data_IF_696560084818
#
_entry.id   IF_696560084818
#
_cell.length_a   1.000
_cell.length_b   1.000
_cell.length_c   1.000
_cell.angle_alpha   90.00
_cell.angle_beta   90.00
_cell.angle_gamma   90.00
#
_symmetry.space_group_name_H-M   'P 1'
#
loop_
_entity.id
_entity.type
_entity.pdbx_description
1 polymer ?
#
# COMPACT_ATOMS: atom_id res chain seq x y z
N UNK A 1 6.04 3.05 66.12
CA UNK A 1 6.59 1.91 65.13
C UNK A 1 5.31 1.02 64.17
N UNK A 2 5.40 0.79 62.89
CA UNK A 2 4.34 0.81 62.37
C UNK A 2 3.45 1.78 62.62
N UNK A 3 2.77 2.30 60.74
CA UNK A 3 2.71 2.03 59.49
C UNK A 3 3.53 3.23 58.26
N UNK A 4 4.27 3.32 58.11
CA UNK A 4 4.57 3.92 57.06
C UNK A 4 5.24 3.08 55.95
N UNK A 5 4.76 2.09 54.74
CA UNK A 5 4.90 1.45 53.94
C UNK A 5 3.24 0.84 53.53
N UNK A 6 2.66 1.34 52.84
CA UNK A 6 2.09 1.41 51.50
C UNK A 6 1.49 2.36 51.01
N UNK A 7 2.51 2.83 50.16
CA UNK A 7 2.38 3.77 49.23
C UNK A 7 2.99 3.53 48.35
N UNK A 8 3.92 2.37 47.57
CA UNK A 8 4.96 1.98 46.23
C UNK A 8 4.61 0.91 45.91
N UNK A 9 3.55 0.60 44.93
CA UNK A 9 3.35 -0.58 44.33
C UNK A 9 1.72 -0.06 43.40
N UNK A 10 1.53 1.07 42.70
CA UNK A 10 0.86 1.30 41.85
C UNK A 10 1.37 2.45 41.06
N UNK A 11 2.73 2.52 40.75
CA UNK A 11 3.03 3.18 39.24
C UNK A 11 4.23 2.16 38.51
N UNK A 12 3.54 0.89 38.10
CA UNK A 12 4.50 -0.10 37.41
C UNK A 12 3.16 -0.16 36.19
N UNK A 13 3.67 0.27 34.95
CA UNK A 13 3.17 -0.56 33.90
C UNK A 13 1.83 -0.55 33.70
N UNK A 14 1.40 1.01 33.36
CA UNK A 14 0.16 0.92 32.43
C UNK A 14 1.13 2.35 31.39
N UNK A 15 2.40 2.04 31.16
CA UNK A 15 3.02 2.47 29.87
C UNK A 15 2.06 1.34 29.29
N UNK A 16 0.67 1.96 28.48
CA UNK A 16 0.19 1.74 26.93
C UNK A 16 1.11 1.92 26.20
N UNK A 17 2.35 1.67 25.44
CA UNK A 17 3.15 1.57 24.78
C UNK A 17 1.75 2.24 23.71
N UNK A 18 1.34 2.76 23.29
CA UNK A 18 1.19 3.17 21.69
C UNK A 18 2.52 2.63 21.18
N UNK A 19 2.52 1.23 20.39
CA UNK A 19 3.11 0.95 19.91
C UNK A 19 3.75 1.26 18.53
N UNK A 20 4.40 2.52 18.22
CA UNK A 20 5.00 2.95 17.29
C UNK A 20 5.72 1.87 16.45
N UNK A 21 5.29 1.71 15.10
CA UNK A 21 5.46 0.93 14.39
C UNK A 21 6.66 2.00 13.72
N UNK A 22 7.88 1.52 13.38
CA UNK A 22 9.28 2.21 13.56
C UNK A 22 10.32 0.99 12.17
N UNK A 23 11.03 1.75 11.24
CA UNK A 23 12.22 1.16 10.00
C UNK A 23 13.23 1.67 11.38
N UNK A 24 13.89 0.16 11.67
CA UNK A 24 15.31 0.38 12.10
C UNK A 24 16.64 0.64 11.11
N UNK A 25 16.26 0.11 10.07
CA UNK A 25 17.55 -0.12 9.52
C UNK A 25 17.24 1.15 8.58
N UNK A 26 18.40 1.61 8.18
CA UNK A 26 19.39 3.07 7.91
C UNK A 26 19.61 2.76 6.41
N UNK A 27 19.58 2.10 5.71
CA UNK A 27 19.74 1.57 4.21
C UNK A 27 18.03 1.34 3.98
N UNK A 28 17.43 1.05 4.50
CA UNK A 28 15.67 1.07 4.11
C UNK A 28 15.23 2.25 4.12
N UNK A 29 15.57 3.40 5.40
CA UNK A 29 15.29 4.60 5.49
C UNK A 29 15.42 5.43 3.99
N UNK A 30 16.70 5.42 4.23
CA UNK A 30 17.43 6.32 3.12
C UNK A 30 16.68 5.58 1.40
N UNK A 31 16.17 4.64 1.19
CA UNK A 31 15.88 4.15 0.34
C UNK A 31 14.23 4.68 0.31
N UNK A 32 13.49 4.86 1.20
CA UNK A 32 12.28 4.79 1.14
C UNK A 32 12.26 7.22 1.02
N UNK A 33 13.34 7.43 2.07
CA UNK A 33 13.54 8.89 1.30
C UNK A 33 13.73 9.15 0.42
N UNK A 34 14.16 8.97 -0.83
CA UNK A 34 14.66 8.92 -2.07
C UNK A 34 14.01 8.37 -2.82
N UNK A 35 13.22 7.86 -2.65
CA UNK A 35 12.23 6.75 -3.39
C UNK A 35 10.57 8.28 -3.31
N UNK A 36 10.79 8.71 -2.01
CA UNK A 36 9.54 9.37 -1.97
C UNK A 36 10.33 10.99 -2.67
N UNK A 37 11.07 11.51 -2.41
CA UNK A 37 11.67 12.03 -3.36
C UNK A 37 11.62 12.52 -4.57
N UNK A 38 11.66 11.32 -5.55
CA UNK A 38 11.45 10.48 -6.84
C UNK A 38 10.49 10.91 -7.68
N UNK A 39 9.36 10.77 -6.43
CA UNK A 39 8.00 10.08 -6.48
C UNK A 39 7.31 12.08 -6.73
N UNK A 40 8.14 12.53 -5.56
CA UNK A 40 7.60 14.08 -5.68
C UNK A 40 7.90 14.60 -7.13
N UNK A 41 8.99 14.15 -7.36
CA UNK A 41 9.85 14.97 -8.68
C UNK A 41 9.13 14.77 -9.85
N UNK A 42 8.84 13.71 -10.03
CA UNK A 42 7.76 13.36 -10.83
C UNK A 42 6.25 13.71 -10.67
N UNK A 43 5.44 14.48 -9.92
CA UNK A 43 4.35 15.30 -9.42
C UNK A 43 4.51 16.65 -10.59
N UNK A 44 6.18 17.31 -9.98
CA UNK A 44 6.00 18.64 -10.71
C UNK A 44 7.06 18.46 -11.74
N UNK A 45 6.86 17.45 -12.95
CA UNK A 45 7.64 16.81 -13.69
C UNK A 45 9.25 17.22 -14.54
N UNK A 46 9.85 17.02 -13.33
CA UNK A 46 11.02 17.28 -12.89
C UNK A 46 11.62 15.51 -13.36
N UNK A 47 11.60 14.88 -14.23
CA UNK A 47 11.89 13.82 -14.47
C UNK A 47 13.07 13.40 -14.78
N UNK A 48 14.45 14.53 -14.57
CA UNK A 48 15.45 14.39 -14.98
C UNK A 48 16.11 14.09 -13.39
N UNK A 49 15.91 15.16 -12.47
CA UNK A 49 16.06 14.60 -11.01
C UNK A 49 15.52 13.25 -10.22
N UNK A 50 13.80 13.03 -10.58
CA UNK A 50 13.82 11.89 -10.45
C UNK A 50 14.04 10.68 -10.99
N UNK A 51 14.86 10.45 -11.98
CA UNK A 51 15.83 9.60 -12.72
C UNK A 51 16.95 9.19 -11.98
N UNK A 52 17.81 10.26 -11.32
CA UNK A 52 18.64 10.47 -10.49
C UNK A 52 18.20 10.03 -9.14
N UNK A 53 18.11 10.13 -8.75
CA UNK A 53 16.85 9.69 -7.25
C UNK A 53 16.43 8.34 -7.40
N UNK A 54 15.94 7.40 -8.23
CA UNK A 54 15.76 6.61 -8.50
C UNK A 54 16.49 5.66 -8.24
N UNK A 55 17.91 6.12 -9.34
CA UNK A 55 19.60 5.56 -9.39
C UNK A 55 20.06 5.55 -8.31
N UNK A 56 19.85 6.43 -7.49
CA UNK A 56 20.42 6.56 -6.20
C UNK A 56 19.85 5.71 -4.81
N UNK A 57 18.54 5.55 -5.03
CA UNK A 57 17.67 4.96 -3.86
C UNK A 57 18.45 3.24 -4.36
N UNK A 58 18.34 2.73 -5.80
CA UNK A 58 18.67 1.68 -5.41
C UNK A 58 20.37 0.82 -5.39
N UNK A 59 20.61 1.49 -5.21
CA UNK A 59 22.46 1.44 -4.38
C UNK A 59 22.02 1.48 -3.24
N UNK A 60 21.35 2.12 -2.42
CA UNK A 60 21.01 1.72 -0.84
C UNK A 60 19.98 0.45 -0.70
N UNK A 61 19.45 -0.20 -1.42
CA UNK A 61 18.49 -1.27 -1.25
C UNK A 61 18.13 -2.31 -2.61
N UNK A 62 18.85 -3.55 -2.34
CA UNK A 62 19.57 -4.38 -3.68
C UNK A 62 18.30 -4.89 -3.99
N UNK A 63 17.11 -4.75 -3.64
CA UNK A 63 16.02 -5.70 -3.65
C UNK A 63 14.65 -4.59 -3.79
N UNK A 64 14.83 -3.39 -5.03
CA UNK A 64 13.61 -2.26 -4.86
C UNK A 64 12.48 -2.85 -4.91
N UNK A 65 11.26 -2.37 -4.34
CA UNK A 65 10.02 -2.72 -4.75
C UNK A 65 9.60 -2.90 -6.23
N UNK A 66 8.65 -3.66 -6.78
CA UNK A 66 8.56 -3.50 -8.02
C UNK A 66 7.49 -2.37 -9.14
N UNK A 67 6.91 -1.79 -7.56
CA UNK A 67 6.74 -0.46 -8.08
C UNK A 67 7.30 0.49 -8.17
N UNK A 68 8.39 0.59 -7.61
CA UNK A 68 9.79 1.68 -7.83
C UNK A 68 10.45 1.47 -9.43
N UNK A 69 10.90 -0.17 -9.30
CA UNK A 69 11.34 -0.11 -10.43
C UNK A 69 10.58 0.25 -11.83
N UNK A 70 9.06 -0.31 -11.67
CA UNK A 70 7.85 0.51 -12.77
C UNK A 70 8.14 1.91 -12.97
N UNK A 71 7.99 2.50 -11.67
CA UNK A 71 8.15 4.33 -12.15
C UNK A 71 9.35 4.62 -12.36
N UNK A 72 10.73 3.88 -12.10
CA UNK A 72 12.30 4.39 -12.38
C UNK A 72 12.29 4.12 -13.89
N UNK A 73 11.94 2.72 -14.50
CA UNK A 73 11.77 2.23 -15.83
C UNK A 73 10.97 3.94 -16.83
N UNK A 74 9.96 4.00 -16.47
CA UNK A 74 9.34 4.87 -17.17
C UNK A 74 9.54 6.34 -16.60
N UNK A 75 10.17 6.43 -16.06
CA UNK A 75 10.74 8.21 -15.65
C UNK A 75 12.01 7.85 -16.94
N UNK A 76 12.86 6.87 -16.89
CA UNK A 76 14.09 6.43 -17.43
C UNK A 76 13.61 6.56 -19.10
N UNK A 77 12.82 5.79 -19.60
CA UNK A 77 12.38 5.96 -20.37
C UNK A 77 11.80 7.85 -21.18
N UNK A 78 11.21 8.30 -20.58
CA UNK A 78 10.73 9.57 -20.76
C UNK A 78 12.13 10.65 -20.94
N UNK A 79 13.12 10.40 -20.21
CA UNK A 79 14.40 11.23 -20.36
C UNK A 79 15.43 10.21 -20.98
N UNK A 80 15.02 9.48 -21.70
CA UNK A 80 16.39 8.62 -22.96
C UNK A 80 17.21 7.74 -22.18
N UNK A 81 17.05 7.48 -21.35
CA UNK A 81 18.03 6.58 -20.34
C UNK A 81 17.62 5.56 -20.37
N UNK A 82 17.66 4.74 -21.86
CA UNK A 82 17.61 3.32 -22.21
C UNK A 82 18.25 2.50 -21.23
N UNK A 83 19.65 2.63 -20.99
CA UNK A 83 20.22 1.70 -20.09
C UNK A 83 19.57 1.06 -18.85
N UNK A 84 19.07 2.14 -17.93
CA UNK A 84 18.67 2.42 -16.66
C UNK A 84 17.26 1.68 -17.07
N UNK A 85 16.41 2.03 -18.26
CA UNK A 85 15.52 1.87 -18.32
C UNK A 85 14.97 0.33 -18.74
N UNK A 86 16.23 -0.26 -19.90
CA UNK A 86 16.30 -2.17 -19.77
C UNK A 86 16.53 -2.35 -18.60
N UNK A 87 17.01 -2.09 -17.83
CA UNK A 87 18.27 -3.34 -16.67
C UNK A 87 16.68 -2.86 -15.98
N UNK A 88 15.87 -1.63 -15.50
CA UNK A 88 14.33 -2.12 -14.92
C UNK A 88 13.62 -2.75 -15.35
N UNK A 89 13.11 -2.49 -16.59
CA UNK A 89 12.29 -3.75 -17.65
C UNK A 89 12.99 -5.12 -17.20
N UNK A 90 14.23 -5.11 -17.39
CA UNK A 90 14.75 -6.63 -17.48
C UNK A 90 14.40 -7.15 -15.80
N UNK A 91 14.58 -6.84 -14.81
CA UNK A 91 14.39 -6.99 -13.56
C UNK A 91 12.61 -7.14 -13.12
N UNK A 92 11.65 -6.25 -13.54
CA UNK A 92 10.55 -6.62 -13.99
C UNK A 92 10.12 -8.03 -14.46
N UNK A 93 10.63 -8.10 -15.43
CA UNK A 93 10.21 -9.56 -16.41
C UNK A 93 10.90 -10.89 -15.64
N UNK A 94 12.28 -10.51 -14.54
CA UNK A 94 12.48 -11.37 -13.76
C UNK A 94 11.48 -11.98 -12.45
N UNK A 95 11.17 -10.87 -12.21
CA UNK A 95 10.18 -10.87 -11.75
C UNK A 95 9.05 -11.64 -11.72
N UNK A 96 8.30 -11.84 -13.21
CA UNK A 96 7.71 -12.30 -13.89
C UNK A 96 6.04 -10.99 -14.19
N UNK A 97 6.50 -9.85 -14.31
CA UNK A 97 5.58 -8.87 -14.84
C UNK A 97 5.52 -9.56 -16.15
N UNK A 98 4.22 -9.54 -16.66
CA UNK A 98 3.72 -9.39 -17.62
C UNK A 98 3.67 -7.82 -18.49
N UNK A 99 4.46 -7.70 -20.04
CA UNK A 99 4.38 -6.93 -20.52
C UNK A 99 3.78 -6.61 -22.14
N UNK A 100 3.14 -6.16 -22.51
CA UNK A 100 2.84 -6.14 -24.09
C UNK A 100 3.78 -6.46 -24.90
N UNK A 101 3.59 -7.82 -25.77
CA UNK A 101 3.89 -8.33 -26.57
C UNK A 101 5.18 -7.61 -27.54
N UNK A 102 4.35 -6.30 -27.50
CA UNK A 102 5.49 -5.36 -28.89
C UNK A 102 6.43 -3.93 -27.96
N UNK A 103 6.29 -4.49 -26.21
CA UNK A 103 6.60 -3.40 -25.69
C UNK A 103 8.18 -3.12 -26.06
N UNK A 104 9.51 -3.76 -26.03
CA UNK A 104 10.68 -4.24 -26.50
C UNK A 104 10.84 -3.39 -28.08
N UNK A 105 10.25 -3.97 -28.64
CA UNK A 105 10.51 -3.59 -30.18
C UNK A 105 10.09 -2.02 -29.95
N UNK A 106 8.97 -1.33 -29.33
CA UNK A 106 8.53 -0.15 -29.60
C UNK A 106 9.30 0.82 -28.53
N UNK A 107 9.99 0.57 -27.72
CA UNK A 107 10.33 1.36 -26.49
C UNK A 107 12.02 1.33 -26.69
N UNK A 108 12.55 0.08 -26.95
CA UNK A 108 14.25 -0.03 -26.66
C UNK A 108 14.55 -0.40 -28.83
N UNK A 109 14.61 0.31 -29.03
CA UNK A 109 15.08 0.67 -30.75
C UNK A 109 16.58 -0.43 -30.58
N UNK A 110 17.27 -1.89 -30.98
CA UNK A 110 18.22 -2.12 -31.35
C UNK A 110 18.27 -2.93 -29.72
N UNK A 111 17.38 -3.60 -29.09
CA UNK A 111 17.74 -4.16 -27.53
C UNK A 111 18.89 -5.43 -27.68
N UNK A 112 19.36 -5.20 -28.75
CA UNK A 112 20.67 -6.54 -29.17
C UNK A 112 21.69 -5.78 -28.26
N UNK A 113 21.94 -4.26 -28.00
CA UNK A 113 22.78 -3.66 -27.57
C UNK A 113 22.90 -3.82 -26.30
N UNK A 114 21.57 -3.74 -25.58
CA UNK A 114 21.76 -3.76 -23.78
C UNK A 114 22.30 -5.36 -23.46
N UNK A 115 22.99 -5.78 -22.51
CA UNK A 115 23.34 -6.93 -22.33
C UNK A 115 22.57 -7.62 -21.17
N UNK A 116 21.82 -8.71 -21.68
CA UNK A 116 20.88 -9.12 -21.07
C UNK A 116 21.17 -9.79 -19.45
N UNK A 117 21.57 -9.61 -18.15
CA UNK A 117 22.19 -10.46 -17.53
C UNK A 117 20.66 -11.86 -17.18
N UNK A 118 21.41 -13.00 -16.69
CA UNK A 118 20.36 -14.17 -16.05
C UNK A 118 19.43 -13.48 -14.88
N UNK A 119 18.31 -13.74 -14.81
CA UNK A 119 16.94 -13.41 -13.35
C UNK A 119 18.10 -14.38 -12.03
N UNK A 120 18.83 -13.74 -11.42
CA UNK A 120 19.02 -14.31 -10.33
C UNK A 120 18.11 -15.01 -9.45
N UNK A 121 17.16 -14.33 -9.37
CA UNK A 121 15.91 -14.62 -8.19
C UNK A 121 15.25 -15.62 -8.67
N UNK A 122 15.38 -17.08 -8.05
CA UNK A 122 14.30 -17.94 -8.04
C UNK A 122 13.26 -17.78 -7.08
N UNK A 123 12.08 -18.07 -7.83
CA UNK A 123 10.72 -17.64 -7.52
C UNK A 123 9.99 -19.03 -6.68
N UNK A 124 9.93 -19.23 -5.62
CA UNK A 124 9.42 -20.64 -4.82
C UNK A 124 8.07 -20.64 -5.40
N UNK A 125 7.95 -21.44 -6.63
CA UNK A 125 6.72 -21.58 -6.96
C UNK A 125 5.58 -22.77 -6.22
N UNK A 126 6.24 -23.28 -5.22
CA UNK A 126 5.61 -24.18 -4.46
C UNK A 126 4.98 -23.40 -3.00
N UNK A 127 5.92 -22.21 -2.61
CA UNK A 127 4.99 -21.45 -2.08
C UNK A 127 3.90 -20.27 -1.96
N UNK A 128 4.25 -20.27 -3.36
CA UNK A 128 2.91 -18.79 -4.39
C UNK A 128 2.23 -20.23 -4.43
N UNK A 129 2.13 -21.32 -4.77
CA UNK A 129 1.16 -21.89 -5.14
C UNK A 129 0.39 -22.33 -3.48
N UNK A 130 1.00 -22.60 -2.56
CA UNK A 130 0.49 -22.35 -1.08
C UNK A 130 -0.55 -21.52 -0.91
N UNK A 131 0.27 -20.10 -1.21
CA UNK A 131 -0.65 -18.65 -0.65
C UNK A 131 -1.77 -18.70 -1.67
N UNK A 132 -1.48 -18.88 -3.47
CA UNK A 132 -2.82 -19.04 -3.83
C UNK A 132 -3.77 -19.21 -3.38
N UNK A 133 -3.62 -20.62 -3.06
CA UNK A 133 -4.34 -21.76 -2.35
C UNK A 133 -4.57 -21.09 -1.01
N UNK A 134 -4.81 -20.53 -0.52
CA UNK A 134 -4.88 -19.68 0.94
C UNK A 134 -6.25 -18.92 0.67
N UNK A 135 -5.45 -18.06 -0.33
CA UNK A 135 -6.34 -17.09 -0.63
C UNK A 135 -7.66 -17.47 -1.36
N UNK A 136 -7.50 -18.50 -2.42
CA UNK A 136 -8.83 -18.62 -2.95
C UNK A 136 -10.20 -19.85 -2.35
N UNK A 137 -9.24 -20.26 -1.06
CA UNK A 137 -9.97 -20.55 0.22
C UNK A 137 -10.78 -18.79 0.52
N UNK A 138 -10.28 -18.24 1.07
CA UNK A 138 -10.26 -17.04 1.65
C UNK A 138 -11.51 -16.40 0.67
N UNK A 139 -11.48 -16.06 -0.46
CA UNK A 139 -12.52 -15.43 -1.14
C UNK A 139 -13.91 -16.50 -1.44
N UNK A 140 -13.70 -18.22 -1.59
CA UNK A 140 -14.52 -18.29 -1.78
C UNK A 140 -16.65 -18.08 -1.82
N UNK A 141 -16.14 -17.89 -0.46
CA UNK A 141 -17.93 -17.23 0.06
C UNK A 141 -18.04 -16.08 -0.28
N UNK A 142 -17.07 -15.33 -0.04
CA UNK A 142 -17.39 -13.86 -0.50
C UNK A 142 -17.57 -13.58 -2.16
N UNK A 143 -16.62 -14.55 -2.84
CA UNK A 143 -17.72 -14.62 -4.32
C UNK A 143 -19.18 -15.26 -4.89
N UNK A 144 -19.10 -16.19 -3.74
CA UNK A 144 -20.30 -17.01 -3.81
C UNK A 144 -21.59 -15.97 -3.30
N UNK A 145 -21.21 -15.50 -2.21
CA UNK A 145 -22.26 -14.50 -1.57
C UNK A 145 -23.09 -13.21 -2.52
N UNK A 146 -22.02 -12.47 -3.96
CA UNK A 146 -22.47 -11.76 -4.74
C UNK A 146 -22.79 -10.94 -3.54
N UNK A 147 -22.10 -10.29 -2.23
CA UNK A 147 -22.22 -9.17 -1.96
C UNK A 147 -23.23 -9.49 -0.25
N UNK A 148 -23.75 -10.31 -0.47
CA UNK A 148 -24.61 -10.31 0.61
C UNK A 148 -24.20 -11.40 1.82
N UNK A 149 -23.11 -10.59 2.11
CA UNK A 149 -22.07 -11.26 3.32
C UNK A 149 -22.49 -12.00 4.75
N UNK A 150 -23.81 -10.79 5.18
CA UNK A 150 -24.48 -11.32 6.20
C UNK A 150 -25.05 -13.14 6.12
N UNK A 151 -25.74 -13.30 4.87
CA UNK A 151 -26.29 -14.73 4.66
C UNK A 151 -24.89 -15.89 5.00
N UNK A 152 -23.90 -15.28 4.48
CA UNK A 152 -23.21 -16.40 4.57
C UNK A 152 -21.87 -16.06 6.37
N UNK A 153 -22.15 -15.09 6.67
CA UNK A 153 -21.44 -14.89 8.16
C UNK A 153 -20.56 -15.99 8.50
N UNK A 154 -21.76 -17.05 9.04
CA UNK A 154 -20.86 -18.46 9.54
C UNK A 154 -18.93 -19.15 8.96
N UNK A 155 -20.01 -19.27 7.37
CA UNK A 155 -18.91 -19.66 6.41
C UNK A 155 -17.68 -19.05 6.27
N UNK A 156 -18.06 -17.50 6.12
CA UNK A 156 -17.07 -16.42 6.26
C UNK A 156 -16.41 -16.42 7.48
N UNK A 157 -16.33 -16.41 8.83
CA UNK A 157 -15.92 -16.99 9.71
C UNK A 157 -15.12 -17.67 10.28
N UNK A 158 -15.63 -19.01 9.21
CA UNK A 158 -14.84 -20.25 9.24
C UNK A 158 -13.60 -20.06 8.44
N UNK A 159 -13.72 -19.73 7.06
CA UNK A 159 -13.10 -19.76 6.62
C UNK A 159 -12.07 -18.44 6.83
N UNK A 160 -12.08 -17.40 7.38
CA UNK A 160 -10.79 -16.25 7.73
C UNK A 160 -10.34 -16.83 8.99
N UNK A 161 -10.80 -17.36 9.72
CA UNK A 161 -9.95 -18.47 10.50
C UNK A 161 -8.91 -19.53 10.31
N UNK A 162 -9.49 -20.23 9.22
CA UNK A 162 -8.96 -21.16 8.68
C UNK A 162 -7.40 -20.00 7.70
N UNK A 163 -7.69 -19.61 7.28
CA UNK A 163 -6.88 -18.60 6.06
C UNK A 163 -5.87 -17.83 7.23
N UNK A 164 -6.14 -17.36 7.48
CA UNK A 164 -5.21 -16.63 8.44
C UNK A 164 -4.52 -17.28 9.32
N UNK A 165 -4.98 -18.19 9.85
CA UNK A 165 -4.28 -18.91 11.05
C UNK A 165 -3.12 -20.22 10.36
N UNK A 166 -3.18 -20.56 8.92
CA UNK A 166 -2.79 -21.53 7.79
C UNK A 166 -1.34 -20.09 7.81
N UNK A 167 -1.78 -19.05 6.90
CA UNK A 167 -0.96 -17.55 6.89
C UNK A 167 -0.07 -17.75 8.10
N UNK A 168 -0.59 -17.26 8.92
CA UNK A 168 0.55 -17.01 10.28
C UNK A 168 1.15 -17.58 10.24
N UNK A 169 0.76 -19.11 10.59
CA UNK A 169 2.16 -20.44 10.71
C UNK A 169 3.36 -20.73 9.49
N UNK A 170 2.34 -19.86 8.31
CA UNK A 170 3.03 -20.15 6.63
C UNK A 170 3.87 -19.11 6.95
N UNK A 171 4.11 -17.86 7.16
CA UNK A 171 5.27 -16.54 7.50
C UNK A 171 6.02 -16.94 8.23
N UNK A 172 5.80 -17.73 9.58
CA UNK A 172 6.73 -18.38 10.82
C UNK A 172 7.48 -19.31 10.45
N UNK A 173 7.13 -20.08 9.41
CA UNK A 173 7.66 -21.15 8.88
C UNK A 173 8.55 -20.75 7.79
N UNK A 174 8.30 -20.37 6.96
CA UNK A 174 8.73 -19.36 5.39
C UNK A 174 9.63 -17.89 5.46
N UNK A 175 9.27 -17.10 6.07
CA UNK A 175 9.53 -16.08 6.36
C UNK A 175 8.01 -15.59 5.81
N UNK A 176 7.92 -13.80 5.59
CA UNK A 176 6.99 -13.29 4.75
C UNK A 176 7.25 -12.99 3.71
N UNK A 177 6.39 -13.35 2.68
CA UNK A 177 6.58 -13.22 1.33
C UNK A 177 6.75 -12.18 0.59
N UNK A 178 7.86 -11.74 -0.07
CA UNK A 178 7.80 -10.90 -1.10
C UNK A 178 7.82 -11.05 -2.99
N UNK A 179 8.06 -10.08 -2.98
CA UNK A 179 7.74 -9.99 -4.85
C UNK A 179 8.62 -10.87 -5.27
N UNK A 180 9.89 -10.36 -4.96
CA UNK A 180 11.19 -11.99 -5.11
C UNK A 180 11.06 -13.20 -4.73
N UNK A 181 10.55 -13.66 -3.76
CA UNK A 181 9.95 -15.40 -3.14
C UNK A 181 8.77 -15.64 -4.46
N UNK A 182 8.08 -14.90 -4.26
CA UNK A 182 6.73 -15.40 -5.15
C UNK A 182 6.76 -14.80 -6.02
N UNK A 183 7.44 -14.01 -6.73
CA UNK A 183 7.22 -13.27 -8.13
C UNK A 183 5.79 -12.47 -8.14
N UNK A 184 5.35 -11.96 -9.19
CA UNK A 184 4.34 -11.05 -9.46
C UNK A 184 3.21 -11.47 -10.38
N UNK A 185 3.16 -12.68 -10.48
CA UNK A 185 2.08 -13.38 -11.55
C UNK A 185 0.78 -12.68 -10.34
N UNK A 186 0.94 -13.13 -9.13
CA UNK A 186 -0.71 -12.87 -8.50
C UNK A 186 -0.86 -11.80 -8.04
N UNK A 187 0.05 -10.71 -8.50
CA UNK A 187 -0.12 -9.01 -7.82
C UNK A 187 -1.17 -8.18 -9.10
N UNK A 188 -1.97 -7.77 -8.64
CA UNK A 188 -2.59 -6.24 -9.17
C UNK A 188 -1.78 -5.55 -9.90
N UNK A 189 -2.46 -4.65 -10.75
CA UNK A 189 -1.51 -3.34 -11.25
C UNK A 189 -1.16 -2.55 -10.56
N UNK A 190 -1.57 -2.53 -9.28
CA UNK A 190 -0.65 -1.94 -8.22
C UNK A 190 -0.03 -2.40 -7.28
N UNK A 191 0.63 -3.71 -7.51
CA UNK A 191 1.46 -4.57 -7.31
C UNK A 191 1.17 -5.24 -5.68
N UNK A 192 -0.13 -5.02 -5.53
CA UNK A 192 -0.67 -6.17 -4.09
C UNK A 192 -0.98 -7.15 -4.75
N UNK A 193 -0.12 -7.93 -3.57
CA UNK A 193 -0.32 -9.45 -3.97
C UNK A 193 -1.84 -10.05 -2.71
N UNK A 194 -2.60 -10.95 -3.87
CA UNK A 194 -3.72 -11.95 -3.37
C UNK A 194 -3.43 -12.28 -1.77
N UNK A 195 -2.48 -12.86 -1.55
CA UNK A 195 -2.20 -13.11 -0.06
C UNK A 195 -2.72 -11.98 0.85
N UNK A 196 -2.54 -10.64 0.76
CA UNK A 196 -2.85 -9.51 1.61
C UNK A 196 -3.86 -9.15 1.55
N UNK A 197 -5.24 -9.70 1.28
CA UNK A 197 -6.35 -10.00 1.56
C UNK A 197 -7.20 -10.77 2.15
N UNK A 198 -5.94 -11.87 2.93
CA UNK A 198 -6.14 -13.00 4.14
C UNK A 198 -6.18 -12.03 5.28
N UNK A 199 -4.76 -11.21 5.13
CA UNK A 199 -4.56 -10.17 5.83
C UNK A 199 -5.50 -8.88 6.16
N UNK A 200 -6.08 -8.51 5.54
CA UNK A 200 -7.17 -7.01 4.92
C UNK A 200 -8.05 -7.85 6.07
N UNK A 201 -8.71 -8.62 5.44
CA UNK A 201 -9.78 -9.53 6.15
C UNK A 201 -9.78 -9.62 7.75
N UNK A 202 -8.82 -9.66 8.19
CA UNK A 202 -8.47 -9.84 9.62
C UNK A 202 -8.73 -8.11 10.68
N UNK A 203 -8.95 -7.04 9.96
CA UNK A 203 -9.44 -5.94 10.16
C UNK A 203 -9.92 -6.06 11.91
N UNK A 204 -9.71 -5.38 12.62
CA UNK A 204 -10.18 -4.86 13.61
C UNK A 204 -11.77 -5.09 13.89
N UNK A 205 -12.35 -4.07 13.03
CA UNK A 205 -13.89 -3.65 13.33
C UNK A 205 -14.77 -4.49 12.63
N UNK A 206 -13.63 -5.63 11.69
CA UNK A 206 -14.82 -6.76 10.45
C UNK A 206 -16.39 -7.15 11.70
N UNK A 207 -17.18 -6.35 11.13
CA UNK A 207 -18.41 -6.92 11.42
C UNK A 207 -19.21 -8.19 10.87
N UNK A 208 -18.51 -9.25 9.90
CA UNK A 208 -18.67 -10.18 9.72
C UNK A 208 -17.96 -11.42 10.17
N UNK A 209 -16.72 -11.34 10.52
CA UNK A 209 -16.00 -12.41 11.19
C UNK A 209 -14.91 -11.27 11.72
N UNK A 210 -14.93 -11.72 13.26
CA UNK A 210 -13.83 -11.59 14.12
C UNK A 210 -12.83 -11.67 14.03
N UNK A 211 -11.88 -11.03 13.86
CA UNK A 211 -10.29 -11.06 14.16
C UNK A 211 -9.98 -11.92 14.69
N UNK A 212 -8.89 -13.14 13.92
CA UNK A 212 -8.58 -14.33 14.85
C UNK A 212 -7.31 -13.95 14.74
N UNK A 213 -6.61 -13.55 13.74
CA UNK A 213 -4.43 -13.02 13.91
C UNK A 213 -4.44 -11.65 14.05
N UNK A 214 -4.28 -11.34 14.76
CA UNK A 214 -3.38 -9.72 14.56
C UNK A 214 -2.01 -9.86 13.47
N UNK A 215 -2.05 -9.55 12.63
CA UNK A 215 -0.62 -9.17 11.93
C UNK A 215 0.47 -8.05 11.88
N UNK A 216 0.43 -6.69 13.19
CA UNK A 216 0.80 -5.53 13.26
C UNK A 216 2.51 -6.31 13.29
N UNK A 217 2.83 -7.30 14.36
CA UNK A 217 3.76 -7.96 14.22
C UNK A 217 4.93 -8.58 13.28
N UNK A 218 4.40 -9.18 12.68
CA UNK A 218 4.93 -9.78 11.83
C UNK A 218 5.03 -8.79 10.48
N UNK A 219 4.21 -8.17 10.00
CA UNK A 219 4.15 -7.38 8.72
C UNK A 219 4.97 -6.26 8.95
N UNK A 220 5.29 -5.58 10.90
CA UNK A 220 6.76 -4.55 11.35
C UNK A 220 7.89 -5.50 11.08
N UNK A 221 8.08 -7.00 11.13
CA UNK A 221 8.82 -7.64 10.96
C UNK A 221 9.26 -7.94 9.68
N UNK A 222 8.68 -8.12 8.48
CA UNK A 222 8.68 -7.85 7.14
C UNK A 222 9.22 -6.45 6.61
N UNK A 223 8.51 -5.14 7.45
CA UNK A 223 8.62 -4.06 6.92
C UNK A 223 10.38 -4.04 6.79
N UNK A 224 10.83 -4.41 8.60
CA UNK A 224 12.48 -4.26 8.90
C UNK A 224 13.11 -4.81 7.89
N UNK A 225 13.12 -6.08 7.47
CA UNK A 225 13.60 -6.93 6.79
C UNK A 225 13.26 -6.41 4.64
N UNK A 226 12.59 -5.04 4.80
CA UNK A 226 12.42 -4.47 3.33
C UNK A 226 11.58 -5.67 2.58
N UNK A 227 10.70 -6.51 3.28
CA UNK A 227 9.97 -7.30 2.87
C UNK A 227 8.24 -6.86 1.99
N UNK A 228 8.30 -5.81 2.54
CA UNK A 228 6.91 -5.36 2.25
C UNK A 228 6.71 -3.65 1.86
N UNK A 229 6.31 -2.66 1.12
CA UNK A 229 6.57 -1.35 0.97
C UNK A 229 5.35 -0.58 2.06
N UNK A 230 6.18 0.17 2.59
CA UNK A 230 5.32 1.10 3.42
C UNK A 230 4.30 1.65 3.51
N UNK A 231 3.71 1.77 2.22
CA UNK A 231 2.11 2.12 1.59
C UNK A 231 1.12 1.07 2.05
N UNK A 232 1.54 -0.53 1.30
CA UNK A 232 1.25 -2.05 1.75
C UNK A 232 1.17 -1.92 3.81
N UNK A 233 2.41 -1.62 4.03
CA UNK A 233 2.23 -2.16 5.75
C UNK A 233 1.27 -0.90 7.03
N UNK A 234 1.61 0.46 5.87
CA UNK A 234 0.35 1.82 7.00
C UNK A 234 -0.91 1.13 7.07
N UNK A 235 -1.67 0.54 5.30
CA UNK A 235 -2.72 0.50 5.33
C UNK A 235 -3.05 -0.92 5.85
N UNK A 236 -2.19 -1.62 5.88
CA UNK A 236 -2.63 -3.62 6.60
C UNK A 236 -2.27 -3.27 8.55
N UNK A 237 -0.89 -1.98 8.88
CA UNK A 237 -1.53 -1.57 10.20
C UNK A 237 -2.90 -1.13 10.71
N UNK A 238 -3.23 0.04 9.53
CA UNK A 238 -4.50 0.59 10.08
C UNK A 238 -5.98 -0.39 9.84
N UNK A 239 -5.94 -1.47 9.08
CA UNK A 239 -7.15 -2.56 8.96
C UNK A 239 -7.03 -3.09 10.84
N UNK A 240 -5.71 -3.46 10.85
CA UNK A 240 -5.43 -4.64 12.08
C UNK A 240 -5.53 -4.15 13.20
N UNK A 241 -5.43 -2.99 13.48
CA UNK A 241 -5.24 -2.05 14.58
C UNK A 241 -6.86 -1.08 14.83
N UNK A 242 -7.61 -1.14 13.84
CA UNK A 242 -9.10 -0.14 13.89
C UNK A 242 -8.31 1.26 13.67
N UNK A 243 -7.34 1.67 13.17
CA UNK A 243 -6.80 3.22 13.35
C UNK A 243 -6.84 3.85 12.00
N UNK A 244 -6.33 5.16 11.77
CA UNK A 244 -6.05 6.14 10.62
C UNK A 244 -5.10 6.78 10.40
N UNK A 245 -4.17 6.04 11.03
CA UNK A 245 -2.87 6.77 11.15
C UNK A 245 -2.32 6.43 9.84
N UNK A 246 -1.86 6.03 9.27
CA UNK A 246 -1.49 6.04 7.65
C UNK A 246 -2.58 5.64 6.56
N UNK A 247 -3.67 6.05 6.99
CA UNK A 247 -4.32 6.35 5.13
C UNK A 247 -5.44 7.74 5.66
N UNK A 248 -5.11 8.81 5.72
CA UNK A 248 -5.90 9.68 6.19
C UNK A 248 -6.76 10.06 5.53
N UNK A 249 -6.20 11.32 4.42
CA UNK A 249 -6.88 11.95 3.43
C UNK A 249 -7.54 10.54 2.16
N UNK A 250 -8.64 10.41 1.31
CA UNK A 250 -9.23 9.56 0.46
C UNK A 250 -9.71 10.26 -0.39
N UNK A 251 -9.81 9.54 -1.25
CA UNK A 251 -10.63 10.13 -2.64
C UNK A 251 -11.82 9.67 -2.38
N UNK A 252 -12.63 10.05 -2.64
CA UNK A 252 -13.99 9.89 -2.86
C UNK A 252 -14.64 9.48 -4.38
N UNK A 253 -15.64 8.60 -4.14
CA UNK A 253 -16.82 8.89 -5.25
C UNK A 253 -18.00 8.40 -4.96
N UNK A 254 -19.16 9.03 -5.74
CA UNK A 254 -20.53 8.58 -4.89
C UNK A 254 -21.60 8.76 -6.07
N UNK A 255 -22.19 7.67 -5.53
CA UNK A 255 -22.98 7.18 -7.21
C UNK A 255 -24.59 7.41 -6.38
N UNK A 256 -25.39 8.28 -7.09
CA UNK A 256 -26.61 8.54 -6.72
C UNK A 256 -27.99 7.74 -7.26
N UNK A 257 -29.00 7.17 -6.81
CA UNK A 257 -29.55 6.46 -7.74
C UNK A 257 -29.16 5.07 -8.30
N UNK A 258 -28.07 4.45 -8.08
CA UNK A 258 -27.57 3.81 -9.28
C UNK A 258 -27.57 5.02 -10.42
N UNK A 259 -27.17 5.75 -10.73
CA UNK A 259 -27.01 6.49 -11.60
C UNK A 259 -25.49 6.74 -11.71
N UNK A 260 -24.69 7.38 -12.56
CA UNK A 260 -23.10 7.66 -13.18
C UNK A 260 -22.89 8.03 -12.34
N UNK A 261 -21.79 7.27 -12.03
CA UNK A 261 -20.55 7.53 -10.79
C UNK A 261 -20.12 9.32 -11.00
N UNK A 262 -20.39 10.24 -9.95
CA UNK A 262 -20.04 11.45 -9.71
C UNK A 262 -18.52 11.03 -8.90
N UNK A 263 -17.47 11.47 -10.33
CA UNK A 263 -15.72 11.43 -9.63
C UNK A 263 -15.25 12.29 -9.83
N UNK A 264 -14.29 12.74 -8.95
CA UNK A 264 -13.67 12.72 -7.63
C UNK A 264 -13.71 13.69 -6.65
N UNK A 265 -13.57 13.33 -5.47
CA UNK A 265 -13.41 14.08 -4.30
C UNK A 265 -12.40 14.10 -3.54
N UNK A 266 -12.22 15.27 -2.77
CA UNK A 266 -11.03 15.05 -1.40
C UNK A 266 -11.79 16.06 -0.43
N UNK A 267 -11.84 15.80 1.18
CA UNK A 267 -11.91 16.71 1.90
C UNK A 267 -11.01 18.30 1.68
N UNK A 268 -11.61 19.50 2.02
CA UNK A 268 -11.51 20.67 2.17
C UNK A 268 -10.22 20.81 3.16
N UNK A 269 -9.92 20.08 4.14
CA UNK A 269 -9.06 19.98 4.75
C UNK A 269 -7.83 19.49 4.90
N UNK A 270 -7.99 19.06 3.33
CA UNK A 270 -6.03 19.07 2.91
C UNK A 270 -5.69 20.28 3.44
N UNK A 271 -6.58 21.25 2.59
CA UNK A 271 -6.11 23.02 2.73
C UNK A 271 -5.58 23.29 4.24
N UNK A 272 -4.39 23.39 4.41
CA UNK A 272 -3.83 24.53 5.68
C UNK A 272 -5.39 25.29 6.67
N UNK A 273 -5.66 26.18 5.94
CA UNK A 273 -6.54 27.23 5.98
C UNK A 273 -7.72 26.73 6.70
N UNK A 274 -8.12 25.50 5.77
CA UNK A 274 -9.44 25.15 6.15
C UNK A 274 -9.60 24.38 7.59
N UNK A 275 -8.68 24.14 8.37
CA UNK A 275 -8.28 22.91 9.23
C UNK A 275 -8.59 23.55 10.19
N UNK A 276 -9.59 22.72 11.23
CA UNK A 276 -9.56 23.00 12.35
C UNK A 276 -8.70 22.80 13.48
N UNK A 277 -8.37 23.23 14.32
CA UNK A 277 -7.39 23.15 15.47
C UNK A 277 -6.80 21.69 15.92
N UNK A 278 -8.36 21.27 15.66
CA UNK A 278 -8.27 19.15 16.54
C UNK A 278 -7.25 18.24 15.12
N UNK A 279 -7.70 18.74 13.93
CA UNK A 279 -7.47 18.14 12.46
C UNK A 279 -5.90 18.21 12.30
N UNK A 280 -5.49 19.95 12.61
CA UNK A 280 -4.35 19.87 12.64
C UNK A 280 -3.11 19.26 13.57
N UNK A 281 -3.66 19.26 14.87
CA UNK A 281 -3.15 18.19 15.66
C UNK A 281 -2.86 16.70 15.43
N UNK A 282 -4.05 16.63 15.20
CA UNK A 282 -4.08 15.07 14.52
C UNK A 282 -2.74 14.60 13.26
N UNK A 283 -3.24 15.05 12.51
CA UNK A 283 -2.23 15.57 11.16
C UNK A 283 -0.87 15.65 11.63
N UNK A 284 -0.54 16.26 12.52
CA UNK A 284 0.92 16.26 12.80
C UNK A 284 1.10 14.87 13.64
N UNK A 285 0.75 14.31 14.20
CA UNK A 285 0.55 13.14 14.82
C UNK A 285 0.42 11.72 14.04
N UNK A 286 -0.31 12.02 12.91
CA UNK A 286 -0.23 10.88 11.97
C UNK A 286 1.19 10.97 11.16
N UNK A 287 1.58 12.29 10.33
CA UNK A 287 2.65 12.43 9.90
C UNK A 287 3.85 11.85 10.52
N UNK A 288 4.06 12.31 11.71
CA UNK A 288 5.19 11.65 12.76
C UNK A 288 4.84 9.85 12.81
N UNK A 289 4.12 9.32 12.54
CA UNK A 289 3.80 7.77 12.53
C UNK A 289 4.02 7.62 11.06
N UNK A 290 3.62 8.20 10.04
CA UNK A 290 4.26 7.83 8.73
C UNK A 290 5.49 7.94 8.32
N UNK A 291 5.98 9.32 8.97
CA UNK A 291 7.57 8.95 8.90
C UNK A 291 8.30 7.84 9.84
N UNK A 292 7.82 7.51 10.71
CA UNK A 292 8.22 6.51 10.89
C UNK A 292 8.88 5.30 10.54
N UNK A 293 7.72 5.03 9.91
CA UNK A 293 7.60 3.79 8.70
C UNK A 293 7.96 3.78 7.48
N UNK A 294 8.62 4.99 6.91
CA UNK A 294 9.29 5.56 5.70
C UNK A 294 7.90 5.93 4.50
N UNK A 295 7.00 6.50 5.43
CA UNK A 295 6.07 7.17 4.42
C UNK A 295 6.48 9.00 4.32
N UNK A 296 5.97 9.44 3.24
CA UNK A 296 5.57 10.81 2.71
C UNK A 296 4.48 11.17 4.09
N UNK A 297 4.47 12.72 4.28
CA UNK A 297 3.26 13.03 4.62
C UNK A 297 1.49 12.72 3.98
N UNK A 298 0.51 13.36 4.52
CA UNK A 298 -0.72 12.91 4.19
C UNK A 298 -1.13 13.69 3.56
N UNK A 299 -0.22 15.34 3.15
CA UNK A 299 -0.62 16.03 2.46
C UNK A 299 -0.22 15.34 0.50
N UNK A 300 1.42 14.78 1.02
CA UNK A 300 2.07 14.72 -0.55
C UNK A 300 1.60 13.04 -1.19
N UNK A 301 1.42 12.46 0.14
CA UNK A 301 0.35 11.44 -0.49
C UNK A 301 -1.31 11.54 -1.37
N UNK A 302 -1.66 12.58 -0.57
CA UNK A 302 -3.16 13.08 -1.34
C UNK A 302 -2.36 13.58 -2.57
N UNK A 303 -1.28 14.50 -3.15
CA UNK A 303 -1.27 14.88 -4.12
C UNK A 303 -0.32 14.38 -4.94
N UNK A 304 0.02 12.83 -4.46
CA UNK A 304 0.39 11.57 -5.56
C UNK A 304 -0.88 10.96 -6.09
N UNK A 305 -1.87 10.92 -4.78
CA UNK A 305 -2.95 10.01 -5.46
C UNK A 305 -4.14 11.17 -6.70
N UNK A 306 -4.25 12.35 -5.99
CA UNK A 306 -4.82 12.84 -7.45
C UNK A 306 -3.71 13.43 -8.17
N UNK A 307 -2.22 13.25 -8.65
CA UNK A 307 -1.96 13.59 -9.87
C UNK A 307 -1.66 12.05 -10.55
N UNK A 308 -2.28 10.62 -10.02
CA UNK A 308 -2.86 9.21 -10.49
C UNK A 308 -3.48 9.29 -11.30
N UNK A 309 -4.82 10.26 -10.85
CA UNK A 309 -6.04 10.41 -11.25
C UNK A 309 -6.15 10.61 -12.82
N UNK A 310 -4.96 11.29 -13.54
CA UNK A 310 -4.67 11.07 -14.41
C UNK A 310 -3.54 10.94 -15.06
N UNK A 311 -2.74 10.47 -14.31
CA UNK A 311 -1.47 10.00 -14.80
C UNK A 311 -1.21 8.21 -14.29
N UNK A 312 -1.33 7.50 -15.23
CA UNK A 312 -1.73 5.95 -15.06
C UNK A 312 -0.47 5.59 -15.07
N UNK A 313 0.32 6.55 -16.05
CA UNK A 313 1.97 5.50 -16.33
C UNK A 313 2.61 5.18 -14.90
N UNK A 314 2.39 5.78 -13.81
CA UNK A 314 2.89 5.89 -12.42
C UNK A 314 2.08 5.41 -11.48
N UNK A 315 3.13 5.04 -10.85
CA UNK A 315 2.38 3.68 -9.62
C UNK A 315 3.15 4.44 -8.01
N UNK A 316 2.14 5.34 -7.35
CA UNK A 316 2.50 5.76 -6.28
C UNK A 316 2.53 5.04 -4.75
N UNK A 317 0.77 5.42 -4.65
CA UNK A 317 -0.06 4.52 -3.58
C UNK A 317 -0.99 3.65 -4.06
N UNK A 318 -1.32 2.40 -3.00
CA UNK A 318 -2.37 1.39 -3.34
C UNK A 318 -3.67 2.69 -3.85
N UNK A 319 -4.50 3.68 -4.18
CA UNK A 319 -5.68 4.41 -4.34
C UNK A 319 -6.46 3.78 -3.41
N UNK A 320 -7.01 4.42 -2.82
CA UNK A 320 -8.03 3.54 -1.75
C UNK A 320 -9.39 4.60 -2.57
N UNK A 321 -10.16 4.74 -3.77
CA UNK A 321 -11.23 5.47 -4.09
C UNK A 321 -12.63 4.99 -3.19
N UNK A 322 -13.06 5.49 -2.21
CA UNK A 322 -14.03 5.25 -1.33
C UNK A 322 -15.24 5.44 -1.64
N UNK A 323 -16.31 4.88 -1.98
CA UNK A 323 -17.21 5.08 -3.32
C UNK A 323 -18.54 4.64 -2.06
N UNK A 324 -19.35 6.16 -1.89
CA UNK A 324 -20.78 6.08 -1.23
C UNK A 324 -21.33 5.91 -2.11
N UNK A 325 -22.75 5.45 -1.86
CA UNK A 325 -24.20 4.97 -2.42
C UNK A 325 -25.10 5.64 -1.84
N UNK A 326 -26.07 6.79 -2.71
CA UNK A 326 -27.09 7.71 -1.73
C UNK A 326 -28.55 7.08 -2.36
N UNK A 327 -29.41 6.92 -1.72
CA UNK A 327 -30.77 7.05 -2.39
C UNK A 327 -31.88 8.61 -2.82
N UNK A 328 -30.65 9.21 -2.36
CA UNK A 328 -31.46 10.77 -3.01
C UNK A 328 -30.18 11.81 -3.09
N UNK A 329 -30.65 12.86 -3.67
CA UNK A 329 -29.50 13.68 -4.22
C UNK A 329 -28.97 14.62 -2.96
N UNK A 330 -30.16 14.98 -1.83
CA UNK A 330 -29.72 15.59 -0.84
C UNK A 330 -28.76 15.70 0.09
N UNK A 331 -28.79 14.28 0.16
CA UNK A 331 -27.55 13.42 1.20
C UNK A 331 -26.30 13.26 1.05
N UNK A 332 -26.21 13.48 -0.87
CA UNK A 332 -24.96 13.10 -1.54
C UNK A 332 -24.51 14.74 -1.12
N UNK A 333 -25.04 15.79 -1.73
CA UNK A 333 -25.01 17.33 -2.06
C UNK A 333 -24.14 17.55 -0.11
N UNK A 334 -25.29 16.99 0.62
CA UNK A 334 -24.65 17.08 2.07
C UNK A 334 -23.27 16.50 2.88
N UNK A 335 -23.10 15.52 2.14
CA UNK A 335 -21.82 14.73 2.62
C UNK A 335 -20.53 15.31 1.67
N UNK A 336 -20.90 16.24 0.22
CA UNK A 336 -20.08 16.65 -0.55
C UNK A 336 -19.53 18.09 -0.01
N UNK A 337 -20.55 19.08 0.82
CA UNK A 337 -20.39 20.14 1.37
C UNK A 337 -18.74 20.61 1.91
N UNK A 338 -18.51 19.52 2.26
CA UNK A 338 -16.79 20.17 3.01
C UNK A 338 -15.67 19.12 2.04
N UNK A 339 -16.27 19.34 0.83
CA UNK A 339 -15.00 18.22 -0.25
C UNK A 339 -14.65 19.17 -1.21
N UNK A 340 -13.50 19.06 -1.91
CA UNK A 340 -13.47 19.98 -3.04
C UNK A 340 -13.52 18.84 -4.56
N UNK A 341 -14.03 18.78 -5.17
CA UNK A 341 -14.54 18.51 -6.44
C UNK A 341 -12.45 18.56 -6.93
N UNK A 342 -12.12 17.33 -7.35
CA UNK A 342 -10.71 16.96 -8.09
C UNK A 342 -11.78 17.42 -9.58
N UNK A 343 -10.67 18.15 -10.22
CA UNK A 343 -10.87 18.19 -11.96
C UNK A 343 -10.79 16.58 -12.70
N UNK A 344 -11.37 15.97 -12.83
CA UNK A 344 -11.19 14.93 -13.59
C UNK A 344 -10.34 15.66 -14.93
N UNK A 345 -9.45 15.41 -14.84
CA UNK A 345 -9.07 15.31 -16.75
C UNK A 345 -8.75 13.76 -17.18
N UNK A 346 -10.28 13.40 -17.46
CA UNK A 346 -10.44 12.31 -18.44
C UNK A 346 -10.41 11.07 -17.28
N UNK A 347 -11.94 10.92 -17.54
CA UNK A 347 -12.62 8.92 -17.54
C UNK A 347 -12.38 8.36 -19.00
#
# INVERSE_FOLDING_TARGET
MKNILVFLSIIVHLTISAQDFEIKNQYLIKYCELINEAENKIIINDLVSANNLYKEAFKEFRYPYAKDLQNSMNVALRVKDFENAYYDYHSLKCLGKEFDINFLSKDFKNNEKYKIKSCENKVDLQYKKTLDSLYEIDQYYRKLSGGNYEAYKKDLTKSDSITSTNLLRLIQKKGFPNEYNIGLASADNMFYQKFYYIIWHQLANNHYSSQKVNFSKEILRALNEGKIRPDIAGQLFDLNNGTKDYSFFKIYQFIVNNEKTDCCYISEAILPEKRAAEVNTKIKEINRKRKLIGLTSTEEEARKNIFFLSNKDYIFTSITIEGFQFKNNNDAELFKKYLIKLNDTTH
#
